data_IF_327446339899
#
_entry.id   IF_327446339899
#
_cell.length_a   1.000
_cell.length_b   1.000
_cell.length_c   1.000
_cell.angle_alpha   90.00
_cell.angle_beta   90.00
_cell.angle_gamma   90.00
#
_symmetry.space_group_name_H-M   'P 1'
#
loop_
_entity.id
_entity.type
_entity.pdbx_description
1 polymer ?
#
# COMPACT_ATOMS: atom_id res chain seq x y z
N UNK A 1 13.22 -3.67 7.18
CA UNK A 1 13.83 -4.34 8.24
C UNK A 1 14.71 -5.12 9.08
N UNK A 2 13.37 -5.71 9.99
CA UNK A 2 13.29 -6.84 10.73
C UNK A 2 12.66 -8.14 9.72
N UNK A 3 11.55 -8.26 8.47
CA UNK A 3 11.89 -9.08 7.55
C UNK A 3 13.15 -9.67 6.82
N UNK A 4 14.05 -8.48 6.74
CA UNK A 4 14.99 -8.05 5.93
C UNK A 4 15.79 -9.02 6.82
N UNK A 5 16.34 -9.35 7.95
CA UNK A 5 17.24 -9.16 9.00
C UNK A 5 16.84 -10.93 8.95
N UNK A 6 15.17 -11.42 9.41
CA UNK A 6 15.49 -12.38 9.31
C UNK A 6 15.22 -13.56 7.91
N UNK A 7 15.02 -13.08 6.79
CA UNK A 7 15.26 -13.76 5.37
C UNK A 7 16.87 -13.66 5.19
N UNK A 8 17.88 -13.13 5.59
CA UNK A 8 19.03 -12.70 5.49
C UNK A 8 19.36 -14.55 6.53
N UNK A 9 18.95 -14.14 7.64
CA UNK A 9 19.41 -15.62 8.35
C UNK A 9 18.95 -16.12 7.90
N UNK A 10 17.82 -16.86 7.08
CA UNK A 10 17.23 -17.52 6.40
C UNK A 10 18.20 -18.57 5.23
N UNK A 11 19.12 -17.15 4.38
CA UNK A 11 20.00 -17.23 3.31
C UNK A 11 21.26 -18.10 3.64
N UNK A 12 21.31 -16.94 4.82
CA UNK A 12 22.83 -17.83 5.38
C UNK A 12 22.54 -18.83 5.69
N UNK A 13 21.67 -19.75 6.54
CA UNK A 13 21.74 -21.27 6.80
C UNK A 13 21.15 -21.94 5.07
N UNK A 14 21.59 -21.60 4.06
CA UNK A 14 21.34 -21.83 2.70
C UNK A 14 20.24 -21.83 2.09
N UNK A 15 19.08 -21.67 2.74
CA UNK A 15 17.83 -21.80 2.11
C UNK A 15 17.43 -20.70 1.72
N UNK A 16 16.03 -20.23 1.22
CA UNK A 16 15.21 -19.49 0.60
C UNK A 16 14.01 -18.61 1.51
N UNK A 17 13.84 -17.76 1.05
CA UNK A 17 12.78 -17.04 1.99
C UNK A 17 11.87 -16.31 0.69
N UNK A 18 10.45 -16.12 1.09
CA UNK A 18 9.46 -15.25 0.39
C UNK A 18 8.86 -14.45 0.78
N UNK A 19 8.72 -13.25 0.47
CA UNK A 19 7.73 -12.36 0.90
C UNK A 19 6.78 -11.77 0.10
N UNK A 20 5.53 -12.20 0.58
CA UNK A 20 4.11 -11.66 -0.19
C UNK A 20 3.76 -10.33 -0.07
N UNK A 21 3.41 -10.11 -1.21
CA UNK A 21 3.05 -8.44 -1.11
C UNK A 21 1.57 -8.88 -1.73
N UNK A 22 1.09 -8.17 -1.28
CA UNK A 22 -0.79 -7.79 -1.87
C UNK A 22 -1.13 -6.95 -3.12
N UNK A 23 0.10 -6.25 -3.55
CA UNK A 23 -0.20 -5.96 -4.97
C UNK A 23 1.61 -5.76 -5.81
N UNK A 24 1.29 -5.80 -6.80
CA UNK A 24 2.22 -5.50 -7.82
C UNK A 24 2.97 -4.61 -7.48
N UNK A 25 2.93 -3.85 -6.99
CA UNK A 25 3.28 -1.90 -6.52
C UNK A 25 4.05 -2.46 -5.58
N UNK A 26 3.44 -3.24 -4.64
CA UNK A 26 3.86 -3.25 -3.17
C UNK A 26 5.12 -3.97 -3.48
N UNK A 27 4.98 -4.93 -4.60
CA UNK A 27 5.99 -5.93 -4.61
C UNK A 27 6.82 -5.66 -5.34
N UNK A 28 7.05 -4.83 -5.89
CA UNK A 28 7.91 -3.71 -6.69
C UNK A 28 8.68 -2.78 -5.74
N UNK A 29 7.93 -2.27 -4.55
CA UNK A 29 8.55 -1.48 -3.81
C UNK A 29 9.44 -2.28 -2.87
N UNK A 30 9.30 -3.46 -2.77
CA UNK A 30 9.66 -4.14 -1.46
C UNK A 30 10.85 -4.87 -2.31
N UNK A 31 10.96 -5.15 -3.44
CA UNK A 31 12.28 -5.74 -4.14
C UNK A 31 13.41 -4.59 -4.25
N UNK A 32 12.45 -3.07 -4.90
CA UNK A 32 13.47 -1.77 -4.64
C UNK A 32 13.88 -1.94 -3.51
N UNK A 33 13.32 -1.24 -2.51
CA UNK A 33 13.71 -1.17 -0.87
C UNK A 33 14.79 -2.27 -0.27
N UNK A 34 14.33 -3.36 -0.64
CA UNK A 34 15.36 -4.59 0.13
C UNK A 34 16.73 -4.56 -1.05
N UNK A 35 16.91 -4.77 -1.61
CA UNK A 35 17.99 -4.45 -3.05
C UNK A 35 18.96 -3.08 -2.64
N UNK A 36 17.56 -2.16 -2.42
CA UNK A 36 18.98 -0.67 -1.86
C UNK A 36 19.77 -0.98 -0.26
N UNK A 37 18.89 -1.26 0.20
CA UNK A 37 19.32 -2.15 1.85
C UNK A 37 20.42 -2.86 1.62
N UNK A 38 20.61 -3.78 0.65
CA UNK A 38 21.67 -5.11 0.66
C UNK A 38 22.54 -3.92 0.17
N UNK A 39 22.40 -3.05 -0.95
CA UNK A 39 23.84 -2.57 -0.87
C UNK A 39 24.74 -3.31 -2.10
N UNK A 40 25.81 -3.27 -1.61
CA UNK A 40 27.03 -3.99 -2.23
C UNK A 40 26.55 -5.08 -1.95
N UNK A 41 25.49 -5.96 -0.95
CA UNK A 41 25.35 -7.52 -1.06
C UNK A 41 24.25 -7.75 -2.04
N UNK A 42 23.39 -7.03 -2.63
CA UNK A 42 22.81 -7.18 -3.93
C UNK A 42 23.25 -7.96 -5.00
N UNK A 43 23.21 -9.14 -4.97
CA UNK A 43 23.96 -9.99 -6.39
C UNK A 43 23.32 -10.16 -7.21
N UNK A 44 23.76 -9.25 -8.55
CA UNK A 44 23.02 -9.53 -9.71
C UNK A 44 23.98 -10.37 -10.78
N UNK A 45 23.36 -11.66 -10.67
CA UNK A 45 23.89 -12.63 -11.67
C UNK A 45 24.84 -13.77 -11.68
N UNK A 46 25.11 -14.44 -12.55
CA UNK A 46 26.53 -15.50 -12.12
C UNK A 46 27.60 -14.87 -12.31
N UNK A 47 28.23 -13.64 -12.16
CA UNK A 47 29.37 -12.81 -11.74
C UNK A 47 29.29 -12.29 -10.68
N UNK A 48 28.75 -12.32 -9.39
CA UNK A 48 28.70 -11.70 -8.31
C UNK A 48 29.90 -12.14 -7.45
N UNK A 49 30.73 -11.02 -7.65
CA UNK A 49 32.03 -10.62 -7.39
C UNK A 49 32.17 -11.28 -5.81
N UNK A 50 31.22 -11.13 -5.10
CA UNK A 50 31.52 -11.57 -3.45
C UNK A 50 31.07 -12.82 -3.08
N UNK A 51 31.53 -13.93 -2.70
CA UNK A 51 30.75 -14.81 -2.49
C UNK A 51 29.85 -14.72 -1.45
N UNK A 52 29.29 -13.44 -0.78
CA UNK A 52 28.12 -13.26 0.60
C UNK A 52 27.12 -12.71 -0.30
N UNK A 53 27.13 -12.20 -1.46
CA UNK A 53 26.25 -11.60 -2.70
C UNK A 53 24.70 -12.17 -2.10
N UNK A 54 23.50 -11.89 -2.11
CA UNK A 54 22.15 -12.65 -2.18
C UNK A 54 21.81 -11.97 -3.44
N UNK A 55 20.98 -12.67 -4.16
CA UNK A 55 19.90 -12.80 -5.45
C UNK A 55 18.56 -12.50 -4.94
N UNK A 56 17.86 -11.21 -5.11
CA UNK A 56 16.50 -10.86 -4.60
C UNK A 56 15.91 -10.67 -6.04
N UNK A 57 14.84 -11.76 -6.52
CA UNK A 57 13.90 -11.93 -7.25
C UNK A 57 12.19 -11.63 -7.62
N UNK A 58 12.27 -10.62 -8.45
CA UNK A 58 10.59 -10.54 -8.35
C UNK A 58 9.64 -11.40 -9.22
N UNK A 59 9.12 -12.02 -8.52
CA UNK A 59 7.65 -12.53 -9.23
C UNK A 59 6.18 -11.89 -9.43
N UNK A 60 5.55 -11.46 -10.56
CA UNK A 60 4.11 -10.80 -10.50
C UNK A 60 3.72 -11.30 -12.01
N UNK A 61 2.70 -11.00 -11.65
CA UNK A 61 1.54 -11.69 -13.25
C UNK A 61 1.81 -10.44 -14.73
N UNK A 62 2.04 -9.76 -13.66
CA UNK A 62 1.92 -8.31 -15.50
C UNK A 62 4.37 -8.87 -15.98
N UNK A 63 4.50 -10.08 -15.22
CA UNK A 63 5.87 -9.85 -16.01
C UNK A 63 5.89 -10.41 -17.73
N UNK A 64 6.77 -10.19 -18.42
CA UNK A 64 6.67 -10.63 -19.71
C UNK A 64 7.18 -12.11 -19.63
N UNK A 65 6.79 -13.13 -20.73
CA UNK A 65 7.15 -14.49 -20.59
C UNK A 65 8.61 -14.98 -20.33
N UNK A 66 9.53 -14.09 -20.88
CA UNK A 66 10.30 -14.07 -20.28
C UNK A 66 11.71 -13.75 -19.47
N UNK A 67 11.02 -12.37 -18.83
CA UNK A 67 11.54 -11.65 -17.33
C UNK A 67 10.81 -13.40 -16.57
N UNK A 68 9.25 -13.40 -16.84
CA UNK A 68 9.09 -14.80 -15.92
C UNK A 68 10.18 -16.21 -15.80
N UNK A 69 9.77 -16.11 -16.85
CA UNK A 69 10.77 -17.69 -17.06
C UNK A 69 12.48 -17.81 -16.61
N UNK A 70 12.83 -16.84 -16.83
CA UNK A 70 14.09 -16.28 -15.85
C UNK A 70 13.59 -16.44 -14.50
N UNK A 71 13.31 -15.85 -13.84
CA UNK A 71 12.73 -15.82 -12.27
C UNK A 71 12.49 -17.40 -11.82
N UNK A 72 11.80 -17.77 -13.04
CA UNK A 72 11.22 -19.02 -12.35
C UNK A 72 12.71 -20.62 -12.34
N UNK A 73 12.93 -20.07 -13.51
CA UNK A 73 14.62 -20.52 -13.19
C UNK A 73 15.46 -20.68 -11.96
N UNK A 74 15.49 -18.63 -11.60
CA UNK A 74 16.56 -18.61 -10.12
C UNK A 74 16.11 -18.84 -9.00
N UNK A 75 14.42 -19.27 -9.19
CA UNK A 75 13.86 -19.60 -7.51
C UNK A 75 13.96 -21.09 -7.33
N UNK A 76 13.67 -21.89 -8.78
CA UNK A 76 13.95 -23.94 -8.81
C UNK A 76 15.20 -24.09 -8.75
N UNK A 77 15.88 -23.18 -9.28
CA UNK A 77 17.36 -23.92 -9.22
C UNK A 77 18.20 -22.99 -7.88
N UNK A 78 17.38 -22.51 -6.30
CA UNK A 78 17.98 -21.87 -5.22
C UNK A 78 18.77 -20.84 -5.31
N UNK A 79 19.06 -20.35 -6.61
CA UNK A 79 19.86 -19.38 -7.38
C UNK A 79 19.40 -17.94 -6.32
N UNK A 80 18.17 -17.78 -6.36
CA UNK A 80 17.23 -16.63 -5.68
C UNK A 80 16.86 -16.54 -4.47
N UNK A 81 17.78 -15.93 -3.44
CA UNK A 81 18.08 -16.68 -1.64
C UNK A 81 16.86 -15.84 -1.19
N UNK A 82 16.16 -14.71 -2.04
CA UNK A 82 15.57 -13.70 -1.54
C UNK A 82 14.07 -13.91 -2.66
N UNK A 83 12.98 -14.34 -2.56
CA UNK A 83 11.90 -14.03 -3.94
C UNK A 83 10.75 -13.05 -3.16
N UNK A 84 10.22 -12.38 -4.02
CA UNK A 84 9.29 -11.31 -3.58
C UNK A 84 8.47 -11.29 -4.75
N UNK A 85 6.96 -11.25 -4.15
CA UNK A 85 6.10 -11.52 -5.42
C UNK A 85 4.57 -11.17 -4.71
N UNK A 86 3.74 -11.44 -5.71
CA UNK A 86 2.34 -11.34 -5.44
C UNK A 86 1.60 -13.37 -4.96
N UNK A 87 0.20 -12.85 -4.97
CA UNK A 87 -0.14 -14.03 -5.81
C UNK A 87 0.27 -14.98 -6.60
N UNK A 88 1.09 -14.68 -7.60
CA UNK A 88 2.02 -15.76 -8.43
C UNK A 88 2.89 -16.29 -7.35
N UNK A 89 3.53 -15.94 -6.69
CA UNK A 89 4.58 -17.10 -5.90
C UNK A 89 3.83 -18.13 -5.46
N UNK A 90 1.70 -18.09 -5.34
CA UNK A 90 1.17 -19.32 -4.83
C UNK A 90 1.06 -20.84 -5.99
N UNK A 91 1.21 -19.88 -7.52
CA UNK A 91 0.67 -20.71 -8.44
C UNK A 91 1.54 -22.22 -8.16
N UNK A 92 1.22 -22.80 -8.95
CA UNK A 92 1.61 -24.44 -8.95
C UNK A 92 3.22 -24.68 -9.85
N UNK A 93 2.97 -23.72 -10.71
CA UNK A 93 4.22 -23.46 -11.49
C UNK A 93 5.06 -23.01 -11.44
N UNK A 94 5.36 -22.50 -9.79
CA UNK A 94 6.38 -22.09 -9.09
C UNK A 94 6.75 -22.95 -8.23
N UNK A 95 8.01 -23.00 -8.50
CA UNK A 95 8.99 -24.63 -7.49
C UNK A 95 10.15 -23.60 -6.98
N UNK A 96 10.15 -23.80 -5.66
CA UNK A 96 11.37 -23.38 -4.85
C UNK A 96 12.09 -24.98 -4.12
N UNK A 97 13.34 -24.54 -4.45
CA UNK A 97 14.75 -25.37 -4.11
C UNK A 97 14.37 -25.71 -2.45
N UNK A 98 14.43 -24.78 -1.53
CA UNK A 98 14.47 -24.97 -0.35
C UNK A 98 14.17 -23.97 0.30
N UNK A 99 12.67 -23.60 0.41
CA UNK A 99 11.89 -22.93 1.12
C UNK A 99 11.95 -22.81 2.52
N UNK A 100 12.80 -22.04 3.37
CA UNK A 100 12.42 -21.96 4.91
C UNK A 100 11.74 -21.08 5.83
N UNK A 101 11.31 -20.10 4.82
CA UNK A 101 10.98 -18.70 5.49
C UNK A 101 9.66 -18.35 4.65
N UNK A 102 8.20 -17.68 4.98
CA UNK A 102 7.70 -16.74 4.56
C UNK A 102 7.48 -15.42 4.99
N UNK A 103 7.60 -14.67 4.69
CA UNK A 103 7.17 -13.42 5.21
C UNK A 103 5.72 -12.53 4.66
N UNK A 104 4.92 -12.71 5.08
CA UNK A 104 3.45 -11.98 4.64
C UNK A 104 3.52 -10.46 5.26
N UNK A 105 2.99 -9.58 4.10
CA UNK A 105 2.99 -7.97 4.30
C UNK A 105 1.44 -7.79 3.94
N UNK A 106 0.92 -6.79 4.83
CA UNK A 106 -0.10 -6.88 5.08
C UNK A 106 -1.23 -7.87 5.10
N UNK A 107 -1.48 -8.19 6.01
CA UNK A 107 -2.11 -10.00 5.87
C UNK A 107 -3.39 -10.28 6.13
N UNK A 108 -4.06 -9.13 6.35
CA UNK A 108 -5.36 -8.81 5.91
C UNK A 108 -6.29 -9.02 4.17
N UNK A 109 -5.08 -8.92 3.64
CA UNK A 109 -5.91 -9.00 2.13
C UNK A 109 -5.41 -10.22 1.41
N UNK A 110 -5.07 -11.37 2.55
CA UNK A 110 -4.60 -12.48 2.04
C UNK A 110 -5.56 -13.53 2.75
N UNK A 111 -6.03 -14.35 1.96
CA UNK A 111 -7.18 -15.64 3.13
C UNK A 111 -6.42 -16.34 3.24
N UNK A 112 -6.93 -17.15 4.18
CA UNK A 112 -6.37 -18.68 5.45
C UNK A 112 -6.04 -19.61 4.55
N UNK A 113 -6.55 -19.35 3.22
CA UNK A 113 -5.80 -20.78 2.50
C UNK A 113 -4.83 -20.38 1.42
N UNK A 114 -4.44 -19.19 0.88
CA UNK A 114 -3.45 -18.83 0.27
C UNK A 114 -2.22 -19.10 1.03
N UNK A 115 -1.72 -18.61 2.50
CA UNK A 115 -1.22 -18.88 3.49
C UNK A 115 -0.62 -20.38 3.35
N UNK A 116 -1.74 -21.18 3.32
CA UNK A 116 -1.54 -22.76 3.99
C UNK A 116 -0.70 -23.10 2.04
N UNK A 117 -0.83 -22.57 1.13
CA UNK A 117 -0.58 -22.96 0.00
C UNK A 117 0.76 -22.58 -0.32
N UNK A 118 0.98 -21.62 0.14
CA UNK A 118 2.46 -21.43 0.64
C UNK A 118 3.65 -22.23 1.15
N UNK A 119 3.07 -22.72 2.48
CA UNK A 119 3.71 -23.17 3.23
C UNK A 119 4.01 -25.05 2.57
N UNK A 120 3.03 -25.53 1.53
CA UNK A 120 2.90 -26.86 1.13
C UNK A 120 4.12 -26.80 0.18
N UNK A 121 4.60 -25.39 -0.25
CA UNK A 121 5.47 -24.93 -1.56
C UNK A 121 6.79 -25.62 -0.76
N UNK A 122 7.27 -25.86 0.75
CA UNK A 122 7.97 -26.09 1.07
C UNK A 122 8.44 -28.01 0.95
N UNK A 123 9.91 -28.04 0.31
CA UNK A 123 10.51 -29.48 -0.05
C UNK A 123 10.69 -29.87 1.03
N UNK A 124 10.45 -31.50 1.39
CA UNK A 124 10.34 -31.79 2.88
C UNK A 124 9.75 -31.90 3.49
N UNK A 125 10.25 -32.84 5.18
CA UNK A 125 9.16 -32.86 6.24
C UNK A 125 8.86 -31.37 6.64
N UNK A 126 10.15 -30.23 6.69
CA UNK A 126 10.03 -29.02 7.60
C UNK A 126 9.07 -27.84 6.54
N UNK A 127 7.96 -27.57 7.69
CA UNK A 127 7.33 -26.38 7.39
C UNK A 127 7.86 -25.08 7.51
N UNK A 128 7.72 -24.29 6.59
CA UNK A 128 8.50 -22.98 6.77
C UNK A 128 8.15 -22.48 7.93
N UNK A 129 8.61 -21.33 8.69
CA UNK A 129 8.54 -20.44 9.71
C UNK A 129 7.80 -19.75 8.97
N UNK A 130 7.00 -19.24 9.18
CA UNK A 130 6.13 -17.81 8.67
C UNK A 130 5.93 -16.64 9.54
N UNK A 131 6.31 -15.45 9.36
CA UNK A 131 6.35 -14.23 9.88
C UNK A 131 5.50 -13.24 9.12
N UNK A 132 4.34 -12.60 9.56
CA UNK A 132 3.16 -11.92 9.09
C UNK A 132 3.70 -10.33 10.20
N UNK A 133 3.25 -9.54 8.77
CA UNK A 133 3.44 -7.88 9.19
C UNK A 133 2.06 -7.55 9.03
N UNK A 134 1.53 -6.86 9.67
CA UNK A 134 0.57 -6.02 9.55
C UNK A 134 1.07 -4.16 10.16
N UNK A 135 0.50 -2.98 9.42
CA UNK A 135 0.35 -1.90 10.71
C UNK A 135 -1.08 -1.74 11.09
N UNK A 136 -2.11 -2.55 10.54
CA UNK A 136 -3.15 -2.32 11.66
C UNK A 136 -3.91 -4.16 11.88
N UNK A 137 -3.41 -4.66 12.98
CA UNK A 137 -4.38 -5.78 12.83
C UNK A 137 -5.78 -5.55 12.75
N UNK A 138 -6.48 -6.02 12.23
CA UNK A 138 -7.98 -6.16 12.32
C UNK A 138 -8.34 -7.14 13.29
N UNK A 139 -9.79 -6.46 13.89
CA UNK A 139 -10.36 -7.60 14.66
C UNK A 139 -10.35 -8.77 14.81
N UNK A 140 -9.97 -9.48 13.69
CA UNK A 140 -9.82 -10.93 13.16
C UNK A 140 -8.46 -11.13 13.62
N UNK A 141 -7.67 -10.13 13.18
CA UNK A 141 -6.23 -10.47 13.36
C UNK A 141 -6.18 -11.11 14.85
N UNK A 142 -6.14 -9.48 15.40
CA UNK A 142 -6.22 -9.42 16.93
C UNK A 142 -6.79 -10.10 17.81
N UNK A 143 -8.22 -11.06 17.30
CA UNK A 143 -8.59 -12.61 17.54
C UNK A 143 -7.99 -13.96 17.49
N UNK A 144 -7.15 -13.76 16.18
CA UNK A 144 -6.69 -15.00 16.01
C UNK A 144 -4.88 -14.32 16.63
N UNK A 145 -4.15 -13.89 17.14
CA UNK A 145 -3.53 -13.13 17.96
C UNK A 145 -3.88 -13.83 19.34
N UNK A 146 -4.95 -13.65 19.70
CA UNK A 146 -5.51 -14.15 21.06
C UNK A 146 -5.65 -15.13 21.06
N UNK A 147 -6.51 -15.80 20.40
CA UNK A 147 -6.95 -17.25 20.02
C UNK A 147 -6.43 -18.17 19.43
N UNK A 148 -5.26 -17.34 18.30
CA UNK A 148 -4.83 -18.55 17.69
C UNK A 148 -3.45 -18.63 18.02
N UNK A 149 -2.48 -19.47 17.75
CA UNK A 149 -0.74 -20.32 17.93
C UNK A 149 -0.04 -18.96 17.24
N UNK A 150 0.12 -18.11 17.70
CA UNK A 150 0.83 -16.92 17.19
C UNK A 150 1.59 -16.32 18.28
N UNK A 151 2.94 -16.42 18.19
CA UNK A 151 3.54 -15.32 19.04
C UNK A 151 3.11 -13.81 18.30
N UNK A 152 3.29 -12.79 19.37
CA UNK A 152 2.92 -11.38 18.85
C UNK A 152 4.28 -10.57 19.67
N UNK A 153 4.53 -10.21 18.21
CA UNK A 153 5.61 -8.51 18.53
C UNK A 153 5.25 -7.54 18.41
N UNK A 154 5.46 -6.19 18.88
CA UNK A 154 4.81 -5.20 18.91
C UNK A 154 5.93 -3.95 18.78
N UNK A 155 6.33 -2.98 17.66
CA UNK A 155 6.86 -2.24 17.72
C UNK A 155 5.69 -0.50 17.86
N UNK A 156 6.65 -0.04 19.30
CA UNK A 156 5.48 1.42 19.23
C UNK A 156 6.06 2.50 18.82
N UNK A 157 7.46 2.63 18.74
CA UNK A 157 8.35 3.53 18.27
C UNK A 157 8.23 4.13 16.86
N UNK A 158 8.44 5.76 16.61
CA UNK A 158 8.85 5.84 14.96
C UNK A 158 10.41 5.34 14.81
N UNK A 159 10.12 5.11 13.75
CA UNK A 159 11.34 5.29 12.72
C UNK A 159 12.02 6.51 12.84
N UNK A 160 13.82 6.40 12.81
CA UNK A 160 14.17 7.92 12.71
C UNK A 160 13.71 9.07 11.65
N UNK A 161 13.71 9.61 11.80
CA UNK A 161 13.64 10.54 10.54
C UNK A 161 11.72 10.84 10.15
N UNK A 162 11.43 10.15 10.78
CA UNK A 162 9.49 10.28 10.36
C UNK A 162 9.53 11.41 11.32
N UNK A 163 8.59 12.82 10.87
CA UNK A 163 7.85 13.58 11.03
C UNK A 163 6.43 13.04 11.78
N UNK A 164 6.07 13.73 13.03
CA UNK A 164 4.81 13.64 13.53
C UNK A 164 3.88 14.37 12.56
N UNK A 165 2.47 13.50 12.22
CA UNK A 165 1.51 13.48 11.31
C UNK A 165 0.62 14.41 12.27
N UNK A 166 0.11 15.71 11.90
CA UNK A 166 -0.90 16.85 12.30
C UNK A 166 -2.02 16.06 12.07
N UNK A 167 -3.06 16.00 12.72
CA UNK A 167 -4.59 15.42 11.77
C UNK A 167 -5.55 16.51 12.76
N UNK A 168 -6.58 17.17 11.37
CA UNK A 168 -7.49 17.80 11.76
C UNK A 168 -8.73 17.41 11.48
N UNK A 169 -9.84 17.64 11.89
CA UNK A 169 -11.65 17.57 11.50
C UNK A 169 -11.70 18.25 11.09
N UNK A 170 -12.58 18.51 9.92
CA UNK A 170 -12.86 19.29 9.31
C UNK A 170 -14.30 19.36 9.01
N UNK A 171 -15.27 20.29 9.71
CA UNK A 171 -16.80 20.36 10.13
C UNK A 171 -17.31 21.20 9.32
N UNK A 172 -17.57 20.28 7.97
CA UNK A 172 -17.10 21.38 6.75
C UNK A 172 -19.01 21.97 6.48
N UNK A 173 -19.94 21.20 7.07
CA UNK A 173 -21.34 21.26 6.90
C UNK A 173 -21.45 22.52 7.93
N UNK A 174 -20.81 22.88 9.18
CA UNK A 174 -20.75 23.79 10.32
C UNK A 174 -19.90 24.82 9.54
N UNK A 175 -18.86 24.68 9.26
CA UNK A 175 -17.51 25.53 8.56
C UNK A 175 -17.26 25.67 7.21
N UNK A 176 -18.35 25.81 6.67
CA UNK A 176 -17.66 26.16 5.00
C UNK A 176 -16.55 26.58 4.66
N UNK A 177 -15.81 27.60 5.61
CA UNK A 177 -14.79 28.73 5.15
C UNK A 177 -13.64 27.31 5.32
N UNK A 178 -13.57 26.64 6.46
CA UNK A 178 -12.69 25.35 6.57
C UNK A 178 -12.53 24.76 5.33
N UNK A 179 -13.06 24.53 4.65
CA UNK A 179 -13.25 23.06 3.56
C UNK A 179 -12.60 23.98 2.01
N UNK A 180 -13.07 25.32 2.14
CA UNK A 180 -11.97 26.09 1.25
C UNK A 180 -11.02 26.31 1.97
N UNK A 181 -10.13 26.55 3.08
CA UNK A 181 -8.90 26.57 3.66
C UNK A 181 -8.70 25.47 3.09
N UNK A 182 -8.94 24.03 3.52
CA UNK A 182 -8.30 22.88 3.09
C UNK A 182 -7.64 23.16 1.67
N UNK A 183 -8.51 23.76 0.60
CA UNK A 183 -7.90 23.75 -0.56
C UNK A 183 -6.44 25.21 -1.00
N UNK A 184 -6.85 26.00 -0.25
CA UNK A 184 -6.04 27.34 -0.09
C UNK A 184 -4.42 26.13 0.38
N UNK A 185 -4.48 25.45 1.78
CA UNK A 185 -3.59 24.77 2.43
C UNK A 185 -2.57 23.72 1.06
N UNK A 186 -3.43 22.56 0.64
CA UNK A 186 -2.74 22.70 -0.66
C UNK A 186 -1.95 23.16 -1.51
N UNK A 187 -2.77 24.45 -1.78
CA UNK A 187 -2.19 25.11 -2.71
C UNK A 187 -0.36 25.64 -1.89
N UNK A 188 -0.37 25.98 -0.89
CA UNK A 188 0.33 26.34 0.14
C UNK A 188 1.80 25.31 0.30
N UNK A 189 1.08 24.21 0.00
CA UNK A 189 1.98 22.82 0.60
C UNK A 189 2.70 22.56 -1.44
N UNK A 190 1.93 22.63 -1.85
CA UNK A 190 2.24 22.32 -3.47
C UNK A 190 3.29 23.42 -4.15
N UNK A 191 3.62 25.19 -3.80
CA UNK A 191 4.25 25.60 -4.03
C UNK A 191 5.39 25.37 -3.23
N UNK A 192 5.73 24.79 -2.44
CA UNK A 192 6.36 24.51 -1.49
C UNK A 192 7.70 23.25 -2.27
N UNK A 193 7.33 22.91 -3.44
CA UNK A 193 7.59 21.15 -3.81
C UNK A 193 6.76 20.27 -3.41
N UNK A 194 6.20 20.44 -2.47
CA UNK A 194 5.72 18.93 -1.90
C UNK A 194 4.34 18.52 -2.83
N UNK A 195 3.66 17.40 -2.43
CA UNK A 195 2.74 16.72 -3.15
C UNK A 195 1.62 16.45 -2.15
N UNK A 196 0.51 16.43 -2.09
CA UNK A 196 -0.66 15.98 -2.48
C UNK A 196 -1.89 15.06 -2.16
N UNK A 197 -2.05 14.25 -1.41
CA UNK A 197 -3.55 12.98 -1.30
C UNK A 197 -5.10 13.76 -1.20
N UNK A 198 -6.03 13.47 -2.25
CA UNK A 198 -7.16 13.80 -1.87
C UNK A 198 -8.15 12.08 -2.18
N UNK A 199 -8.83 12.15 -1.31
CA UNK A 199 -9.59 11.01 -0.77
C UNK A 199 -10.35 10.79 -0.63
N UNK A 200 -11.30 9.91 -1.98
CA UNK A 200 -13.11 9.98 -1.35
C UNK A 200 -13.18 8.32 -1.95
N UNK A 201 -14.75 8.54 -0.91
CA UNK A 201 -15.16 6.99 -0.36
C UNK A 201 -15.73 6.56 -1.58
N UNK A 202 -15.56 6.99 -2.83
CA UNK A 202 -16.54 6.65 -3.92
C UNK A 202 -15.91 6.69 -5.24
N UNK A 203 -16.16 6.26 -6.34
CA UNK A 203 -15.55 6.28 -7.96
C UNK A 203 -16.71 7.83 -7.88
N UNK A 204 -17.94 7.53 -8.17
CA UNK A 204 -19.15 8.24 -8.47
C UNK A 204 -20.05 7.54 -9.46
N UNK A 205 -20.89 7.65 -9.89
CA UNK A 205 -22.34 7.42 -10.95
C UNK A 205 -22.14 7.23 -12.79
N UNK A 206 -20.90 7.49 -12.80
CA UNK A 206 -20.52 7.58 -14.18
C UNK A 206 -20.45 6.33 -14.85
N UNK A 207 -20.40 5.22 -13.95
CA UNK A 207 -19.56 3.86 -13.85
C UNK A 207 -20.90 2.91 -13.56
N UNK A 208 -21.49 2.29 -14.83
CA UNK A 208 -22.36 1.50 -14.98
C UNK A 208 -22.05 0.67 -15.64
N UNK A 209 -21.31 -0.74 -14.30
CA UNK A 209 -21.43 -1.71 -14.69
C UNK A 209 -21.40 -2.84 -13.02
N UNK A 210 -22.37 -3.26 -12.63
CA UNK A 210 -22.75 -4.08 -11.58
C UNK A 210 -21.17 -5.04 -11.40
N UNK A 211 -20.43 -4.86 -10.02
CA UNK A 211 -19.61 -6.11 -9.56
C UNK A 211 -19.00 -5.13 -8.60
N UNK A 212 -19.83 -4.68 -7.35
CA UNK A 212 -19.14 -5.02 -6.06
C UNK A 212 -19.28 -6.02 -5.49
N UNK A 213 -18.29 -6.84 -4.91
CA UNK A 213 -18.26 -7.40 -4.09
C UNK A 213 -18.94 -7.44 -2.76
N UNK A 214 -19.44 -7.93 -2.29
CA UNK A 214 -20.65 -7.51 -1.14
C UNK A 214 -20.05 -6.69 -0.01
N UNK A 215 -19.71 -5.33 0.70
CA UNK A 215 -19.63 -5.27 1.70
C UNK A 215 -20.73 -5.98 2.74
N UNK A 216 -19.87 -6.88 3.51
CA UNK A 216 -20.99 -7.22 5.04
C UNK A 216 -21.52 -5.67 5.39
N UNK A 217 -22.45 -5.29 5.38
CA UNK A 217 -22.59 -4.40 6.48
C UNK A 217 -22.73 -4.80 8.52
N UNK A 218 -22.27 -4.52 8.48
CA UNK A 218 -22.47 -5.02 10.05
C UNK A 218 -23.47 -3.85 10.50
N UNK A 219 -24.24 -4.12 10.72
CA UNK A 219 -25.51 -3.31 11.59
C UNK A 219 -24.76 -2.98 12.80
N UNK A 220 -24.56 -1.90 12.84
CA UNK A 220 -24.81 -0.75 14.17
C UNK A 220 -25.67 -0.88 14.52
N UNK A 221 -26.43 -1.13 15.53
CA UNK A 221 -27.76 -0.94 16.06
C UNK A 221 -27.63 0.55 15.70
N UNK A 222 -28.50 1.31 15.25
CA UNK A 222 -28.93 2.96 15.32
C UNK A 222 -30.63 2.55 16.07
N UNK A 223 -30.85 3.49 17.08
CA UNK A 223 -32.00 3.56 17.16
C UNK A 223 -32.62 4.01 16.84
N UNK A 224 -34.39 3.46 16.48
CA UNK A 224 -34.86 3.54 15.09
C UNK A 224 -35.89 5.28 15.39
N UNK A 225 -34.82 6.43 15.11
CA UNK A 225 -35.90 7.93 15.30
C UNK A 225 -35.03 9.31 14.95
N UNK A 226 -34.13 8.90 13.26
CA UNK A 226 -33.80 10.09 12.90
C UNK A 226 -33.52 9.94 11.71
N UNK A 227 -34.16 10.20 10.74
CA UNK A 227 -33.93 10.50 9.07
C UNK A 227 -32.88 11.58 8.91
N UNK A 228 -32.23 11.88 9.38
CA UNK A 228 -30.66 12.83 8.85
C UNK A 228 -30.43 12.37 7.30
N UNK A 229 -31.17 13.00 6.43
CA UNK A 229 -30.69 13.35 4.88
C UNK A 229 -29.39 13.28 4.61
N UNK A 230 -28.69 12.58 4.78
CA UNK A 230 -27.19 12.34 4.51
C UNK A 230 -27.10 12.88 2.70
N UNK A 231 -25.77 14.34 2.98
CA UNK A 231 -25.61 14.74 1.93
C UNK A 231 -25.23 13.93 0.93
N UNK A 232 -25.25 13.58 -0.51
CA UNK A 232 -25.34 12.60 -1.55
C UNK A 232 -23.23 12.74 -1.74
N UNK A 233 -22.96 12.02 -1.30
CA UNK A 233 -21.45 11.85 -1.60
C UNK A 233 -21.12 12.37 -2.87
N UNK A 234 -20.06 12.84 -2.68
CA UNK A 234 -19.22 13.70 -3.96
C UNK A 234 -18.02 12.18 -4.32
N UNK A 235 -18.53 11.25 -5.89
CA UNK A 235 -17.35 10.48 -5.92
C UNK A 235 -16.44 11.09 -6.67
N UNK A 236 -15.24 10.41 -6.27
CA UNK A 236 -13.68 10.36 -6.88
C UNK A 236 -13.52 11.77 -8.20
N UNK A 237 -14.57 11.08 -9.35
CA UNK A 237 -14.58 11.46 -10.66
C UNK A 237 -14.90 12.90 -10.45
N UNK A 238 -16.17 13.42 -9.81
CA UNK A 238 -16.89 14.64 -9.62
C UNK A 238 -15.97 15.15 -8.83
N UNK A 239 -15.25 14.91 -7.84
CA UNK A 239 -14.38 15.75 -7.15
C UNK A 239 -12.62 15.94 -8.17
N UNK A 240 -12.24 15.24 -8.39
CA UNK A 240 -11.19 15.81 -9.74
C UNK A 240 -11.96 16.66 -10.63
N UNK A 241 -12.66 16.83 -11.68
CA UNK A 241 -13.62 17.55 -12.13
C UNK A 241 -13.56 18.85 -11.57
N UNK A 242 -14.17 18.72 -10.38
CA UNK A 242 -14.45 20.28 -9.75
C UNK A 242 -12.99 20.85 -9.33
N UNK A 243 -11.96 20.01 -8.42
CA UNK A 243 -10.71 20.98 -8.58
C UNK A 243 -9.83 21.38 -9.19
N UNK A 244 -10.01 20.34 -10.53
CA UNK A 244 -9.30 20.71 -11.61
C UNK A 244 -9.94 21.98 -12.16
N UNK A 245 -11.14 22.13 -12.44
CA UNK A 245 -11.66 23.70 -12.82
C UNK A 245 -11.78 24.50 -12.20
N UNK A 246 -11.80 24.35 -10.79
CA UNK A 246 -12.03 25.78 -10.02
C UNK A 246 -10.68 25.47 -8.57
N UNK A 247 -11.26 25.02 -7.56
CA UNK A 247 -10.05 25.44 -6.20
C UNK A 247 -8.63 24.71 -6.49
N UNK A 248 -7.52 24.30 -7.73
CA UNK A 248 -7.04 23.63 -8.08
C UNK A 248 -6.40 23.80 -9.39
N UNK A 249 -6.91 24.83 -10.39
CA UNK A 249 -7.03 25.21 -11.77
C UNK A 249 -5.24 25.01 -11.70
N UNK A 250 -4.74 25.94 -11.17
CA UNK A 250 -3.47 25.97 -11.28
C UNK A 250 -2.36 24.49 -11.05
N UNK A 251 -3.10 23.56 -10.56
CA UNK A 251 -1.78 22.43 -10.13
C UNK A 251 -2.00 21.56 -11.20
N UNK A 252 -0.89 20.60 -10.99
CA UNK A 252 -1.16 19.17 -11.98
C UNK A 252 -1.69 18.29 -11.01
N UNK A 253 -3.34 17.81 -11.75
CA UNK A 253 -3.79 17.01 -10.61
C UNK A 253 -4.17 16.05 -11.40
N UNK A 254 -4.19 14.77 -10.84
CA UNK A 254 -4.58 13.50 -11.86
C UNK A 254 -5.53 12.74 -11.14
N UNK A 255 -6.01 11.87 -11.84
CA UNK A 255 -7.29 11.03 -10.97
C UNK A 255 -6.69 9.57 -10.93
N UNK A 256 -6.88 8.34 -9.88
CA UNK A 256 -7.03 7.39 -9.99
C UNK A 256 -7.85 6.10 -9.04
N UNK A 257 -8.37 5.57 -9.80
CA UNK A 257 -9.56 4.93 -8.99
C UNK A 257 -9.09 3.17 -9.59
N UNK A 258 -9.84 1.91 -8.36
CA UNK A 258 -9.90 1.08 -8.81
C UNK A 258 -10.45 0.09 -10.23
N UNK A 259 -11.25 0.81 -10.84
CA UNK A 259 -11.84 0.50 -12.13
C UNK A 259 -10.54 1.46 -12.98
N UNK A 260 -9.57 1.89 -13.32
CA UNK A 260 -8.38 2.14 -13.81
C UNK A 260 -7.86 1.12 -14.59
N UNK A 261 -7.52 0.91 -15.86
CA UNK A 261 -6.04 -0.31 -16.09
C UNK A 261 -4.80 -0.23 -15.47
N UNK A 262 -4.49 -0.97 -14.95
CA UNK A 262 -3.25 -1.18 -14.30
C UNK A 262 -2.14 -0.56 -14.72
N UNK A 263 -1.86 -0.51 -15.86
CA UNK A 263 -0.94 0.31 -16.60
C UNK A 263 -1.38 1.81 -16.32
N UNK A 264 -2.13 2.42 -16.77
CA UNK A 264 -3.07 3.79 -15.87
C UNK A 264 -2.51 4.13 -14.40
N UNK A 265 -2.76 3.65 -13.64
CA UNK A 265 -2.93 3.23 -12.47
C UNK A 265 -1.20 3.32 -12.19
N UNK A 266 -0.46 2.57 -12.47
CA UNK A 266 0.99 2.38 -12.18
C UNK A 266 1.67 3.83 -12.86
N UNK A 267 1.09 4.06 -14.41
CA UNK A 267 1.99 6.07 -14.65
C UNK A 267 1.21 6.77 -13.41
N UNK A 268 0.17 6.65 -13.33
CA UNK A 268 -0.31 7.91 -12.46
C UNK A 268 0.66 7.85 -11.38
N UNK A 269 1.46 6.94 -10.35
CA UNK A 269 1.99 6.47 -9.64
C UNK A 269 3.46 6.86 -9.59
N UNK A 270 3.45 6.60 -11.01
CA UNK A 270 4.94 7.37 -11.90
C UNK A 270 5.30 8.24 -11.56
N UNK A 271 3.97 9.44 -12.31
CA UNK A 271 4.11 10.75 -12.34
C UNK A 271 4.30 11.31 -11.26
N UNK A 272 3.50 11.06 -9.98
CA UNK A 272 2.68 11.44 -8.74
C UNK A 272 4.14 11.69 -8.00
N UNK A 273 4.97 9.95 -8.40
CA UNK A 273 6.34 10.09 -7.86
C UNK A 273 7.51 11.06 -8.22
N UNK A 274 7.35 11.59 -9.26
CA UNK A 274 8.28 12.60 -9.72
C UNK A 274 8.63 13.57 -8.87
N UNK A 275 9.91 14.32 -9.20
CA UNK A 275 10.49 15.25 -8.15
C UNK A 275 9.30 16.58 -8.81
N UNK A 276 9.17 17.33 -8.36
CA UNK A 276 8.35 18.85 -8.73
C UNK A 276 8.08 19.72 -9.94
N UNK A 277 9.88 19.99 -10.32
CA UNK A 277 10.65 19.90 -11.24
C UNK A 277 10.21 19.38 -12.70
N UNK A 278 9.96 17.89 -12.09
CA UNK A 278 9.99 17.40 -13.70
C UNK A 278 8.34 18.40 -14.34
N UNK A 279 8.39 18.06 -15.85
CA UNK A 279 7.15 18.61 -16.51
C UNK A 279 6.42 17.63 -16.52
N UNK A 280 6.43 16.72 -16.12
CA UNK A 280 5.62 15.46 -16.04
C UNK A 280 4.76 14.84 -14.53
N UNK A 281 5.17 15.95 -13.57
CA UNK A 281 5.09 15.53 -12.17
C UNK A 281 3.83 16.13 -12.21
N UNK A 282 3.10 14.90 -11.30
CA UNK A 282 1.33 15.51 -10.31
C UNK A 282 1.91 15.60 -9.31
N UNK A 283 1.39 17.15 -9.23
CA UNK A 283 1.28 17.84 -7.56
C UNK A 283 0.49 16.84 -6.35
N UNK A 284 -1.22 16.72 -7.35
CA UNK A 284 -2.14 16.36 -6.25
C UNK A 284 -2.57 14.96 -7.03
N UNK A 285 -2.74 14.22 -6.05
CA UNK A 285 -3.84 13.03 -6.47
C UNK A 285 -5.01 13.11 -5.67
N UNK A 286 -5.95 12.74 -7.02
CA UNK A 286 -7.48 12.32 -6.78
C UNK A 286 -7.69 11.02 -6.18
N UNK A 287 -7.65 10.05 -5.73
CA UNK A 287 -8.09 8.75 -5.29
C UNK A 287 -9.19 8.27 -4.73
N UNK A 288 -9.73 6.68 -4.85
CA UNK A 288 -10.47 6.18 -4.03
C UNK A 288 -9.35 5.65 -2.75
N UNK A 289 -9.86 4.81 -1.85
CA UNK A 289 -9.47 3.85 -1.41
C UNK A 289 -8.29 2.65 -1.84
N UNK A 290 -7.87 2.76 -3.38
CA UNK A 290 -6.65 2.08 -4.09
C UNK A 290 -5.38 2.44 -3.62
N UNK A 291 -5.06 3.85 -2.43
CA UNK A 291 -3.95 4.52 -2.46
C UNK A 291 -3.46 3.47 -1.36
N UNK A 292 -4.55 3.00 -0.54
CA UNK A 292 -4.12 1.98 0.60
C UNK A 292 -3.39 1.02 0.71
N UNK A 293 -2.91 0.78 -0.61
CA UNK A 293 -1.84 -0.45 -1.33
C UNK A 293 -0.72 0.66 -2.24
N UNK A 294 0.05 1.24 -1.17
CA UNK A 294 1.82 1.07 -1.06
C UNK A 294 2.35 1.31 -1.54
N UNK A 295 2.74 2.91 -2.54
CA UNK A 295 3.49 3.81 -2.57
C UNK A 295 3.91 4.70 -2.01
N UNK A 296 5.47 4.47 -1.39
CA UNK A 296 6.13 5.53 -0.76
C UNK A 296 6.01 6.87 -1.60
N UNK A 297 5.61 8.30 -1.23
CA UNK A 297 5.86 9.18 -2.02
C UNK A 297 6.82 10.14 -1.09
N UNK A 298 8.05 10.39 -1.39
CA UNK A 298 8.51 11.45 -0.10
C UNK A 298 8.15 12.63 0.33
N UNK A 299 7.75 13.40 -1.12
CA UNK A 299 7.76 14.84 -0.90
C UNK A 299 5.95 14.87 -0.26
N UNK A 300 5.05 13.97 -0.07
CA UNK A 300 3.94 13.59 0.21
C UNK A 300 3.65 13.93 1.60
N UNK A 301 2.60 15.65 1.72
CA UNK A 301 3.47 16.10 2.94
C UNK A 301 1.90 16.02 3.43
N UNK A 302 0.39 16.40 2.14
CA UNK A 302 -1.10 16.97 2.84
C UNK A 302 -1.47 15.65 2.14
N UNK A 303 -2.47 14.81 3.33
CA UNK A 303 -3.63 13.96 3.12
C UNK A 303 -5.02 14.55 3.42
N UNK A 304 -6.34 14.43 2.46
CA UNK A 304 -7.08 15.36 2.93
C UNK A 304 -8.31 13.82 2.12
N UNK A 305 -8.67 13.35 3.52
CA UNK A 305 -10.05 12.52 3.12
C UNK A 305 -11.31 13.33 3.16
N UNK A 306 -12.34 13.10 2.16
CA UNK A 306 -13.35 13.61 2.10
C UNK A 306 -14.19 12.48 2.73
N UNK A 307 -15.66 13.33 3.05
CA UNK A 307 -16.45 12.49 4.06
C UNK A 307 -15.82 11.47 4.78
N UNK A 308 -14.93 11.84 6.01
CA UNK A 308 -14.37 10.96 6.79
C UNK A 308 -14.96 9.96 7.26
N UNK A 309 -16.14 10.24 8.11
CA UNK A 309 -17.17 9.24 8.73
C UNK A 309 -18.01 7.95 8.10
N UNK A 310 -17.35 7.56 6.42
CA UNK A 310 -17.47 6.66 5.77
C UNK A 310 -16.41 5.71 5.58
N UNK A 311 -15.44 5.77 6.30
CA UNK A 311 -13.97 4.91 6.69
C UNK A 311 -13.79 4.28 7.45
N UNK A 312 -13.59 3.09 7.86
CA UNK A 312 -13.21 2.39 8.85
C UNK A 312 -11.96 3.42 9.77
N UNK A 313 -11.98 2.85 10.87
CA UNK A 313 -10.46 3.76 11.40
C UNK A 313 -9.14 3.31 11.10
N UNK A 314 -9.28 1.88 10.62
CA UNK A 314 -8.10 1.39 10.74
C UNK A 314 -7.38 1.69 8.98
N UNK A 315 -8.48 2.50 7.97
CA UNK A 315 -8.43 2.96 6.91
C UNK A 315 -7.90 4.21 6.86
N UNK A 316 -8.49 4.76 7.70
CA UNK A 316 -8.10 6.44 7.81
C UNK A 316 -6.57 6.26 8.62
N UNK A 317 -6.42 5.03 9.68
CA UNK A 317 -4.77 5.47 9.84
C UNK A 317 -3.91 4.74 8.77
N UNK A 318 -4.20 4.26 8.08
CA UNK A 318 -3.39 3.29 6.84
C UNK A 318 -3.44 4.74 6.05
N UNK A 319 -4.35 5.33 5.60
CA UNK A 319 -4.08 6.42 4.40
C UNK A 319 -3.66 7.82 5.61
N UNK A 320 -3.57 8.08 6.42
CA UNK A 320 -2.84 9.23 7.53
C UNK A 320 -1.51 8.85 7.56
N UNK A 321 -1.14 7.48 7.49
CA UNK A 321 0.42 6.83 6.98
C UNK A 321 0.95 6.92 5.66
N UNK A 322 0.56 7.38 4.94
CA UNK A 322 1.26 7.55 3.61
C UNK A 322 1.33 8.87 3.50
N UNK A 323 1.25 10.07 4.36
CA UNK A 323 2.17 11.59 4.45
C UNK A 323 3.36 11.14 5.37
N UNK A 324 3.79 12.49 5.54
CA UNK A 324 5.48 12.55 6.10
C UNK A 324 6.63 11.47 5.93
N UNK A 325 6.64 11.03 5.41
CA UNK A 325 7.49 9.82 5.04
C UNK A 325 8.83 10.24 4.96
N UNK A 326 9.07 11.33 4.15
CA UNK A 326 10.54 12.08 4.07
C UNK A 326 11.24 13.00 4.79
N UNK A 327 10.32 12.74 5.66
CA UNK A 327 10.88 13.89 6.88
C UNK A 327 10.16 14.73 7.25
N UNK A 328 9.27 15.63 5.87
CA UNK A 328 8.56 16.71 5.78
C UNK A 328 7.38 16.52 6.99
N UNK A 329 6.88 17.42 7.85
CA UNK A 329 5.48 17.69 8.75
C UNK A 329 4.58 17.31 7.72
N UNK A 330 3.90 15.74 8.68
CA UNK A 330 2.72 15.43 7.82
C UNK A 330 1.86 16.20 8.53
N UNK A 331 0.58 16.82 7.44
CA UNK A 331 -0.95 17.24 7.66
C UNK A 331 -1.84 16.41 7.28
N UNK A 332 -2.67 15.54 7.95
CA UNK A 332 -4.10 15.10 7.55
C UNK A 332 -5.32 15.83 8.10
N UNK A 333 -6.34 15.80 6.84
CA UNK A 333 -7.26 16.63 6.90
C UNK A 333 -8.52 15.70 6.61
N UNK A 334 -9.40 15.57 8.01
CA UNK A 334 -10.29 14.81 7.96
C UNK A 334 -11.26 15.48 7.76
N UNK A 335 -12.02 15.63 6.58
CA UNK A 335 -13.10 16.73 6.03
C UNK A 335 -14.84 15.29 6.48
N UNK A 336 -15.59 16.01 7.48
CA UNK A 336 -16.80 15.11 7.18
C UNK A 336 -18.22 16.06 7.04
N UNK A 337 -18.95 15.79 6.56
CA UNK A 337 -20.17 16.69 6.22
C UNK A 337 -21.35 15.78 7.34
N UNK A 338 -20.49 15.33 8.29
CA UNK A 338 -21.30 14.77 9.38
C UNK A 338 -22.20 16.03 10.59
N UNK A 339 -23.34 15.55 11.20
CA UNK A 339 -23.97 16.91 12.08
C UNK A 339 -23.40 17.14 13.54
#
# INVERSE_FOLDING_TARGET
VVALRAMLTVVDAGAQAALLAPTEVLATQHHRSITALLGSLAGEGLFATNADSVTVTLLTGSMSTAARREALLQIASGQAGIVIGTHALIQDTVQFADLALVVVDEQHRFGVEQRARLSEKAVGATKPHILTMTATPIPRTVAMSIFADMDVSTLSELPAGRAPIVTHVVAAAEQPAHEVRVWTRIEEEVRQGRKAYVVCAKIGDNAVSDDEEAFIEVPVAVDEGSSTTRAPLVGAVQMFERLRTDELSALRIELMHGRLPADQRHEAMRRFGLPATDPEAVDVLVATTVIEVGVDVPAASVMVVMDADNFGVSQLHQLRGRVGRGGLPGLCLLVTHAP
#
